data_IF_464512077439
#
_entry.id   IF_464512077439
#
_cell.length_a   1.000
_cell.length_b   1.000
_cell.length_c   1.000
_cell.angle_alpha   90.00
_cell.angle_beta   90.00
_cell.angle_gamma   90.00
#
_symmetry.space_group_name_H-M   'P 1'
#
loop_
_entity.id
_entity.type
_entity.pdbx_description
1 polymer ?
#
# COMPACT_ATOMS: atom_id res chain seq x y z
N UNK A 1 -8.16 -15.06 22.23
CA UNK A 1 -6.97 -15.05 21.16
C UNK A 1 -7.83 -13.70 20.30
N UNK A 2 -7.34 -12.24 21.01
CA UNK A 2 -7.96 -11.17 20.02
C UNK A 2 -7.37 -12.00 18.74
N UNK A 3 -8.51 -11.78 17.35
CA UNK A 3 -8.58 -11.84 16.61
C UNK A 3 -8.10 -10.13 15.63
N UNK A 4 -7.80 -10.29 14.84
CA UNK A 4 -7.19 -8.91 14.16
C UNK A 4 -8.64 -8.72 13.56
N UNK A 5 -8.96 -6.96 13.86
CA UNK A 5 -10.16 -6.49 13.30
C UNK A 5 -9.49 -5.09 13.16
N UNK A 6 -9.63 -5.04 11.57
CA UNK A 6 -9.49 -3.70 11.12
C UNK A 6 -11.02 -3.04 10.80
N UNK A 7 -12.16 -3.56 10.56
CA UNK A 7 -13.66 -3.34 10.59
C UNK A 7 -13.71 -3.65 9.01
N UNK A 8 -12.83 -3.97 7.92
CA UNK A 8 -12.92 -4.74 7.09
C UNK A 8 -12.59 -5.82 6.69
N UNK A 9 -14.10 -6.68 6.82
CA UNK A 9 -13.77 -8.27 6.45
C UNK A 9 -13.05 -8.88 5.66
N UNK A 10 -13.06 -7.81 4.82
CA UNK A 10 -12.25 -8.68 3.25
C UNK A 10 -10.55 -8.82 3.42
N UNK A 11 -10.27 -7.44 4.60
CA UNK A 11 -8.87 -7.43 5.06
C UNK A 11 -8.40 -8.41 5.59
N UNK A 12 -9.44 -8.61 7.10
CA UNK A 12 -9.34 -9.49 7.88
C UNK A 12 -8.92 -10.84 7.60
N UNK A 13 -10.07 -11.38 6.56
CA UNK A 13 -10.30 -12.50 6.00
C UNK A 13 -8.91 -12.93 5.37
N UNK A 14 -8.00 -12.11 4.94
CA UNK A 14 -7.22 -12.03 3.75
C UNK A 14 -5.72 -12.51 5.01
N UNK A 15 -5.49 -11.24 5.91
CA UNK A 15 -4.87 -11.67 6.46
C UNK A 15 -4.95 -13.17 7.38
N UNK A 16 -5.62 -13.38 7.67
CA UNK A 16 -5.57 -14.87 8.78
C UNK A 16 -6.01 -16.09 7.41
N UNK A 17 -6.20 -16.01 6.38
CA UNK A 17 -6.00 -17.16 5.27
C UNK A 17 -5.08 -17.30 4.54
N UNK A 18 -4.88 -15.85 3.59
CA UNK A 18 -3.97 -16.21 2.52
C UNK A 18 -2.90 -15.60 2.69
N UNK A 19 -2.73 -14.27 3.72
CA UNK A 19 -1.05 -13.75 4.06
C UNK A 19 0.14 -14.19 3.82
N UNK A 20 -0.01 -15.41 4.43
CA UNK A 20 0.53 -16.71 4.47
C UNK A 20 1.51 -17.74 3.19
N UNK A 21 0.15 -17.89 2.76
CA UNK A 21 0.28 -18.54 1.19
C UNK A 21 0.88 -17.54 0.23
N UNK A 22 0.45 -16.09 0.48
CA UNK A 22 1.31 -15.37 -0.58
C UNK A 22 2.44 -14.85 -0.58
N UNK A 23 2.94 -15.02 0.50
CA UNK A 23 4.11 -14.96 0.85
C UNK A 23 5.19 -15.87 0.86
N UNK A 24 4.70 -17.41 0.77
CA UNK A 24 5.28 -18.48 0.59
C UNK A 24 5.14 -18.92 -1.01
N UNK A 25 4.22 -18.43 -1.81
CA UNK A 25 4.23 -18.67 -3.80
C UNK A 25 4.85 -17.20 -4.07
N UNK A 26 5.49 -16.11 -3.42
CA UNK A 26 6.40 -14.96 -3.92
C UNK A 26 4.93 -13.92 -4.39
N UNK A 27 3.93 -13.93 -4.29
CA UNK A 27 2.84 -13.57 -4.86
C UNK A 27 2.72 -12.18 -4.24
N UNK A 28 3.42 -11.64 -2.40
CA UNK A 28 2.96 -11.11 -2.15
C UNK A 28 4.16 -10.97 -0.78
N UNK A 29 4.74 -9.53 -0.60
CA UNK A 29 5.18 -9.71 0.67
C UNK A 29 4.68 -8.72 1.68
N UNK A 30 4.25 -9.59 2.74
CA UNK A 30 3.35 -8.95 3.80
C UNK A 30 4.24 -8.87 4.87
N UNK A 31 3.96 -7.74 5.67
CA UNK A 31 4.82 -7.06 7.59
C UNK A 31 3.88 -6.80 8.14
N UNK A 32 4.09 -6.87 9.31
CA UNK A 32 3.51 -6.87 10.65
C UNK A 32 3.94 -5.80 11.53
N UNK A 33 3.15 -5.71 12.32
CA UNK A 33 3.69 -4.83 13.81
C UNK A 33 2.60 -5.31 14.98
N UNK A 34 3.43 -5.86 15.66
CA UNK A 34 3.26 -6.62 16.84
C UNK A 34 3.25 -5.85 18.17
N UNK A 35 2.91 -5.94 19.37
CA UNK A 35 3.35 -5.25 19.90
C UNK A 35 4.68 -5.96 20.86
N UNK A 36 5.60 -4.98 21.75
CA UNK A 36 6.85 -5.09 22.36
C UNK A 36 6.73 -7.05 22.69
N UNK A 37 7.16 -7.50 23.12
CA UNK A 37 6.91 -9.32 23.69
C UNK A 37 5.43 -10.04 23.53
N UNK A 38 4.70 -9.18 22.68
CA UNK A 38 3.60 -9.73 21.89
C UNK A 38 3.47 -10.63 20.56
N UNK A 39 3.13 -11.42 19.71
CA UNK A 39 3.13 -11.87 18.27
C UNK A 39 1.32 -11.37 17.88
N UNK A 40 1.17 -10.65 18.21
CA UNK A 40 -0.48 -10.33 18.23
C UNK A 40 -0.43 -9.42 17.18
N UNK A 41 -0.77 -9.80 16.19
CA UNK A 41 -0.86 -8.87 15.11
C UNK A 41 -1.89 -7.87 15.21
N UNK A 42 -1.45 -6.04 15.13
CA UNK A 42 -1.99 -4.65 15.18
C UNK A 42 -2.36 -4.33 14.28
N UNK A 43 -1.32 -4.39 13.40
CA UNK A 43 -1.58 -3.78 12.08
C UNK A 43 -1.17 -4.73 10.85
N UNK A 44 -0.98 -4.23 9.05
CA UNK A 44 -0.09 -5.17 7.89
C UNK A 44 -0.30 -4.50 6.86
N UNK A 45 0.52 -4.51 5.97
CA UNK A 45 0.99 -4.51 5.02
C UNK A 45 0.87 -5.25 3.97
N UNK A 46 0.83 -5.06 2.63
CA UNK A 46 1.33 -5.76 1.73
C UNK A 46 1.62 -5.56 0.31
N UNK A 47 2.78 -5.86 -0.07
CA UNK A 47 3.77 -5.22 -1.69
C UNK A 47 3.67 -6.25 -2.79
N UNK A 48 3.60 -6.04 -3.20
CA UNK A 48 3.64 -6.51 -4.98
C UNK A 48 4.06 -5.86 -5.91
N UNK A 49 5.32 -6.57 -7.01
CA UNK A 49 5.73 -5.41 -7.93
C UNK A 49 4.59 -5.66 -8.86
N UNK A 50 4.24 -4.72 -9.76
CA UNK A 50 2.93 -4.39 -10.59
C UNK A 50 3.56 -3.42 -11.89
N UNK A 51 2.53 -3.49 -13.04
CA UNK A 51 2.52 -2.88 -14.30
C UNK A 51 1.38 -2.22 -14.03
N UNK A 52 1.41 -0.81 -14.46
CA UNK A 52 0.06 0.22 -14.49
C UNK A 52 0.12 0.29 -15.93
N UNK A 53 -1.06 -0.39 -16.48
CA UNK A 53 -1.87 0.13 -17.98
C UNK A 53 -2.00 1.61 -18.05
N UNK A 54 -1.71 2.26 -19.69
CA UNK A 54 -1.72 3.21 -19.79
C UNK A 54 -3.22 4.15 -19.86
N UNK A 55 -4.28 3.56 -18.93
CA UNK A 55 -5.77 3.39 -19.45
C UNK A 55 -5.79 4.96 -18.08
N UNK A 56 -5.79 5.97 -18.79
CA UNK A 56 -6.43 7.42 -17.56
C UNK A 56 -5.11 7.99 -16.83
N UNK A 57 -3.96 6.88 -16.84
CA UNK A 57 -2.91 7.84 -16.14
C UNK A 57 -2.13 8.60 -17.54
N UNK A 58 -2.02 10.28 -16.91
CA UNK A 58 -1.66 11.52 -17.55
C UNK A 58 -0.21 11.17 -17.56
N UNK A 59 0.22 11.79 -18.74
CA UNK A 59 2.03 12.16 -18.82
C UNK A 59 2.66 12.89 -17.61
N UNK A 60 2.03 13.48 -16.74
CA UNK A 60 2.42 13.64 -15.63
C UNK A 60 2.24 12.59 -14.64
N UNK A 61 1.41 11.97 -14.30
CA UNK A 61 1.21 10.60 -13.30
C UNK A 61 2.65 9.85 -14.27
N UNK A 62 2.44 9.43 -14.99
CA UNK A 62 3.86 8.12 -15.65
C UNK A 62 4.94 8.69 -15.30
N UNK A 63 5.04 10.01 -15.11
CA UNK A 63 6.79 10.56 -15.04
C UNK A 63 7.05 10.34 -16.45
N UNK A 64 6.37 11.00 -17.61
CA UNK A 64 6.89 11.10 -18.96
C UNK A 64 6.84 9.90 -19.78
N UNK A 65 6.65 8.98 -18.95
CA UNK A 65 6.96 7.25 -19.58
C UNK A 65 5.45 6.69 -20.35
N UNK A 66 5.82 6.19 -21.89
CA UNK A 66 4.48 5.42 -21.99
C UNK A 66 4.27 4.12 -21.31
N UNK A 67 2.93 3.72 -21.36
CA UNK A 67 2.95 3.08 -20.99
C UNK A 67 2.61 1.43 -21.60
N UNK A 68 3.20 0.10 -20.55
CA UNK A 68 2.88 0.31 -19.21
C UNK A 68 4.07 0.67 -18.50
N UNK A 69 3.48 1.02 -17.28
CA UNK A 69 4.59 1.59 -16.58
C UNK A 69 4.79 0.71 -15.08
N UNK A 70 5.94 0.56 -15.16
CA UNK A 70 6.70 0.04 -13.67
C UNK A 70 6.52 0.42 -12.40
N UNK A 71 5.86 -0.30 -11.30
CA UNK A 71 5.27 0.15 -10.63
C UNK A 71 5.59 -0.60 -8.88
N UNK A 72 4.92 -0.61 -7.90
CA UNK A 72 4.69 -1.12 -6.90
C UNK A 72 3.69 -1.40 -6.28
N UNK A 73 2.35 -2.21 -6.69
CA UNK A 73 1.59 -1.94 -5.22
C UNK A 73 1.18 -2.64 -3.82
N UNK A 74 1.08 -1.32 -3.71
CA UNK A 74 0.57 -1.64 -2.23
C UNK A 74 -0.65 -2.01 -1.79
N UNK A 75 -0.86 -3.32 -1.92
CA UNK A 75 -1.85 -4.23 -2.15
C UNK A 75 -2.84 -4.42 -0.91
N UNK A 76 -2.48 -4.07 0.31
CA UNK A 76 -2.98 -4.06 1.70
C UNK A 76 -2.78 -3.27 2.28
N UNK A 77 -3.10 -2.79 2.97
CA UNK A 77 -3.15 -1.71 3.88
C UNK A 77 -4.07 -2.10 5.13
N UNK A 78 -3.75 -2.35 6.82
CA UNK A 78 -4.89 -2.41 7.89
C UNK A 78 -4.04 -2.16 8.72
N UNK A 79 -4.63 -1.54 9.54
CA UNK A 79 -5.00 -1.28 11.34
C UNK A 79 -5.64 -1.56 11.91
N UNK A 80 -5.26 -2.41 12.99
CA UNK A 80 -6.61 -2.54 13.99
C UNK A 80 -7.23 -1.90 14.56
N UNK A 81 -8.80 -1.65 14.83
CA UNK A 81 -9.31 -0.87 15.57
C UNK A 81 -9.18 -0.18 16.38
N UNK A 82 -8.14 -1.07 17.61
CA UNK A 82 -8.20 -0.38 19.14
C UNK A 82 -6.47 0.50 18.38
N UNK A 83 -6.23 0.85 17.38
CA UNK A 83 -4.99 1.57 17.02
C UNK A 83 -5.92 3.28 16.10
N UNK A 84 -7.09 2.78 15.92
CA UNK A 84 -7.72 3.86 14.89
C UNK A 84 -7.88 5.31 15.69
N UNK A 85 -7.86 6.12 15.06
CA UNK A 85 -8.17 7.74 15.36
C UNK A 85 -6.53 8.10 16.19
N UNK A 86 -5.65 7.65 16.29
CA UNK A 86 -4.44 7.89 16.84
C UNK A 86 -3.17 8.38 16.40
N UNK A 87 -2.97 8.74 14.87
CA UNK A 87 -2.21 8.85 13.84
C UNK A 87 -1.61 7.64 13.33
N UNK A 88 -1.34 6.49 14.19
CA UNK A 88 -0.98 4.78 13.58
C UNK A 88 -1.42 4.59 11.96
N UNK A 89 -2.56 5.14 11.41
CA UNK A 89 -2.89 4.72 9.81
C UNK A 89 -1.66 5.73 8.97
N UNK A 90 -0.73 6.60 9.53
CA UNK A 90 -0.32 7.73 8.78
C UNK A 90 1.28 6.95 8.78
N UNK A 91 1.76 6.65 10.30
CA UNK A 91 2.90 5.70 10.29
C UNK A 91 2.68 4.26 9.51
N UNK A 92 1.55 3.91 9.84
CA UNK A 92 1.64 2.22 9.03
C UNK A 92 2.55 2.67 7.51
N UNK A 93 1.27 3.57 6.61
CA UNK A 93 1.57 4.05 5.52
C UNK A 93 3.04 4.58 5.02
N UNK A 94 3.67 5.06 6.07
CA UNK A 94 4.91 5.47 6.04
C UNK A 94 6.29 4.30 6.35
N UNK A 95 5.82 3.51 7.21
CA UNK A 95 6.36 2.15 7.00
C UNK A 95 6.45 1.36 5.26
N UNK A 96 5.06 1.37 5.29
CA UNK A 96 5.37 0.49 3.77
C UNK A 96 5.93 1.25 2.56
N UNK A 97 5.62 2.44 2.75
CA UNK A 97 6.37 3.98 1.67
C UNK A 97 7.66 3.41 1.98
N UNK A 98 8.68 3.56 2.52
CA UNK A 98 9.95 3.39 3.22
C UNK A 98 10.61 2.21 2.74
N UNK A 99 9.57 0.72 2.85
CA UNK A 99 9.74 -0.34 2.21
C UNK A 99 9.84 -0.69 0.49
N UNK A 100 8.68 -0.01 0.19
CA UNK A 100 8.68 0.59 -1.30
C UNK A 100 9.68 1.11 -1.84
N UNK A 101 10.35 1.79 -1.23
CA UNK A 101 11.33 3.04 -1.76
C UNK A 101 12.84 2.24 -1.87
N UNK A 102 12.85 1.50 -0.85
CA UNK A 102 14.05 0.32 -0.27
C UNK A 102 13.71 -0.61 -1.30
N UNK A 103 12.76 -1.47 -1.92
CA UNK A 103 12.48 -2.19 -2.91
C UNK A 103 13.13 -1.77 -4.13
N UNK A 104 12.60 -0.38 -4.67
CA UNK A 104 12.90 0.62 -5.77
C UNK A 104 14.29 0.95 -6.32
N UNK A 105 15.04 1.11 -4.74
CA UNK A 105 16.67 1.12 -5.21
C UNK A 105 17.46 -0.27 -5.89
N UNK A 106 17.12 -1.23 -4.98
CA UNK A 106 17.11 -2.39 -5.74
C UNK A 106 16.69 -3.05 -6.85
N UNK A 107 15.36 -2.59 -7.24
CA UNK A 107 14.56 -3.44 -8.27
C UNK A 107 13.72 -2.26 -9.07
N UNK A 108 14.44 -1.11 -9.15
CA UNK A 108 13.51 -0.01 -9.92
C UNK A 108 12.05 0.42 -10.38
N UNK A 109 11.73 0.85 -9.47
CA UNK A 109 10.04 1.30 -10.14
C UNK A 109 9.56 2.27 -10.14
N UNK A 110 8.82 2.67 -11.27
CA UNK A 110 8.33 4.30 -11.38
C UNK A 110 7.23 4.85 -10.44
N UNK A 111 6.30 4.24 -10.44
CA UNK A 111 5.01 4.49 -9.47
C UNK A 111 4.84 3.56 -8.73
N UNK A 112 4.47 4.13 -7.11
CA UNK A 112 3.41 3.16 -6.04
C UNK A 112 2.16 3.48 -6.67
N UNK A 113 1.12 2.62 -6.30
CA UNK A 113 0.06 2.27 -6.86
C UNK A 113 -0.90 1.65 -5.35
N UNK A 114 -1.97 2.13 -5.62
CA UNK A 114 -3.08 1.23 -4.18
C UNK A 114 -4.25 1.59 -5.31
N UNK A 115 -5.05 0.64 -4.59
CA UNK A 115 -6.60 0.16 -5.36
C UNK A 115 -7.38 0.32 -3.62
N UNK A 116 -7.87 1.56 -3.95
CA UNK A 116 -8.60 2.08 -2.46
C UNK A 116 -9.73 1.33 -2.55
N UNK A 117 -10.15 0.76 -1.31
CA UNK A 117 -11.32 -0.35 -1.13
C UNK A 117 -12.95 0.12 -0.58
N UNK A 118 -12.36 1.56 -0.57
CA UNK A 118 -13.62 2.22 -0.51
C UNK A 118 -13.29 4.02 -0.22
N UNK A 119 -13.89 5.11 -0.36
CA UNK A 119 -13.92 6.27 -0.81
C UNK A 119 -13.44 7.05 0.41
N UNK A 120 -13.40 6.55 1.47
CA UNK A 120 -12.86 6.84 2.88
C UNK A 120 -11.51 6.58 2.67
N UNK A 121 -10.93 5.22 2.13
CA UNK A 121 -9.94 4.73 2.10
C UNK A 121 -8.97 5.95 0.33
N UNK A 122 -9.39 6.68 -0.22
CA UNK A 122 -9.68 7.53 -1.46
C UNK A 122 -9.07 8.80 -0.63
N UNK A 123 -9.93 9.08 0.04
CA UNK A 123 -9.67 10.58 0.73
C UNK A 123 -8.06 10.66 1.65
N UNK A 124 -7.80 9.52 2.78
CA UNK A 124 -6.89 9.07 3.13
C UNK A 124 -5.59 9.13 2.28
N UNK A 125 -5.60 8.46 1.28
CA UNK A 125 -4.53 8.06 0.36
C UNK A 125 -4.21 9.61 0.06
N UNK A 126 -5.65 10.52 -0.49
CA UNK A 126 -5.40 12.05 -1.05
C UNK A 126 -4.68 12.74 -0.25
N UNK A 127 -4.09 12.42 0.96
CA UNK A 127 -3.79 13.17 1.82
C UNK A 127 -2.13 13.09 1.83
N UNK A 128 -1.57 11.85 1.21
CA UNK A 128 -0.34 12.22 1.09
C UNK A 128 0.32 11.85 -0.30
N UNK A 129 -0.45 12.78 -1.08
CA UNK A 129 -0.04 13.23 -2.70
C UNK A 129 0.00 12.29 -3.68
N UNK A 130 -0.79 11.11 -3.45
CA UNK A 130 -1.92 9.89 -3.79
C UNK A 130 -2.77 10.63 -4.53
N UNK A 131 -2.95 10.55 -6.15
CA UNK A 131 -3.27 11.33 -7.04
C UNK A 131 -4.22 9.89 -7.87
N UNK A 132 -5.72 9.95 -7.72
CA UNK A 132 -6.67 8.94 -8.83
C UNK A 132 -6.11 9.12 -10.09
N UNK A 133 -6.63 7.86 -10.56
CA UNK A 133 -5.97 7.52 -11.98
C UNK A 133 -7.76 8.15 -12.66
N UNK A 134 -7.42 8.88 -14.07
CA UNK A 134 -8.70 9.38 -14.51
C UNK A 134 -9.23 7.60 -15.10
N UNK A 135 -10.95 7.95 -14.91
CA UNK A 135 -11.57 6.71 -15.54
C UNK A 135 -11.70 5.44 -13.97
N UNK A 136 -10.66 5.85 -13.19
CA UNK A 136 -10.97 4.68 -12.18
C UNK A 136 -10.15 5.50 -11.10
N UNK A 137 -11.54 6.14 -10.44
CA UNK A 137 -11.14 6.97 -8.72
C UNK A 137 -10.71 5.96 -7.85
N UNK A 138 -11.08 5.26 -7.34
CA UNK A 138 -10.44 4.21 -6.39
C UNK A 138 -8.68 4.18 -7.23
N UNK A 139 -8.44 3.63 -7.97
CA UNK A 139 -6.77 3.60 -7.86
C UNK A 139 -6.37 4.90 -7.96
N UNK A 140 -5.25 5.10 -7.33
CA UNK A 140 -4.41 5.89 -6.94
C UNK A 140 -2.75 5.84 -6.93
N UNK A 141 -2.36 6.82 -7.75
CA UNK A 141 -0.72 6.44 -7.59
C UNK A 141 0.08 7.69 -7.61
N UNK A 142 1.44 7.62 -7.00
CA UNK A 142 2.60 8.50 -6.37
C UNK A 142 3.78 8.10 -7.28
N UNK A 143 4.43 8.75 -7.39
CA UNK A 143 6.08 8.52 -7.95
C UNK A 143 7.09 8.10 -6.84
N UNK A 144 7.86 7.21 -7.16
CA UNK A 144 8.61 6.81 -6.25
C UNK A 144 9.31 7.62 -5.79
N UNK A 145 10.07 8.88 -6.56
CA UNK A 145 10.89 9.46 -6.74
C UNK A 145 10.45 10.94 -5.45
N UNK A 146 8.50 10.76 -5.59
CA UNK A 146 7.86 11.90 -5.16
C UNK A 146 7.56 11.71 -3.19
N UNK A 147 7.88 10.10 -3.36
CA UNK A 147 7.92 10.16 -1.59
C UNK A 147 9.56 9.37 -1.22
N UNK A 148 10.39 9.42 -1.85
CA UNK A 148 11.49 9.40 -1.53
C UNK A 148 12.21 10.33 -1.53
N UNK A 149 12.01 11.59 -1.66
CA UNK A 149 11.92 13.04 -1.51
C UNK A 149 11.16 13.28 -0.05
N UNK A 150 10.43 12.69 -0.06
CA UNK A 150 9.48 13.58 1.36
C UNK A 150 10.02 12.40 2.74
N UNK A 151 11.04 11.37 2.49
CA UNK A 151 11.19 10.73 2.99
C UNK A 151 12.74 10.81 3.75
N UNK A 152 13.90 11.51 3.03
CA UNK A 152 14.51 11.98 2.75
C UNK A 152 14.96 13.21 3.75
#
# INVERSE_FOLDING_TARGET
>A
MTTFDCGTPALNGWLATQAVDAAKRGTAKTFVWTPIGSDTVVAYYAITPHLVAGEGLTSAQAGGLSAPVPAYLLAKLALDRSLHGQGHGAELLHDALTRIVEAAELASGRLIVVDAIDDRAVEFYRKYDFKSVAGNPRRLVIKVSTVRQALG
#
